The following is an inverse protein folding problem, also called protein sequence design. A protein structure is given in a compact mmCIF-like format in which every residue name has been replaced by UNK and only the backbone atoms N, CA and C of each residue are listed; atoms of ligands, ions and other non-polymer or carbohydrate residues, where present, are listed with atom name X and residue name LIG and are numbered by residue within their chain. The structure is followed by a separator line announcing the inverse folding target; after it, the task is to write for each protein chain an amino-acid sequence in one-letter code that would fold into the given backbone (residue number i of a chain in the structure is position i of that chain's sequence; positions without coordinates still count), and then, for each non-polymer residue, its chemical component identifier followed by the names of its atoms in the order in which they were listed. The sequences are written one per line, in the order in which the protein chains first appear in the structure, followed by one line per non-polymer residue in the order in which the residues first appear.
data_IF_601269572102
#
_entry.id   IF_601269572102
#
_cell.length_a   1.000
_cell.length_b   1.000
_cell.length_c   1.000
_cell.angle_alpha   90.00
_cell.angle_beta   90.00
_cell.angle_gamma   90.00
#
_symmetry.space_group_name_H-M   'P 1'
#
loop_
_entity.id
_entity.type
_entity.pdbx_description
1 polymer ?
#
# COMPACT_ATOMS: atom_id res chain seq x y z
N UNK A 1 9.33 23.84 7.61
CA UNK A 1 11.02 23.79 7.65
C UNK A 1 11.08 22.31 8.40
N UNK A 2 11.19 21.26 8.09
CA UNK A 2 11.51 20.29 8.82
C UNK A 2 12.58 19.87 8.75
N UNK A 3 13.47 19.74 9.94
CA UNK A 3 14.54 19.47 10.68
C UNK A 3 15.18 18.52 10.05
N UNK A 4 16.22 18.32 9.51
CA UNK A 4 16.59 16.96 8.85
C UNK A 4 16.87 16.25 10.00
N UNK A 5 16.50 14.49 10.69
CA UNK A 5 16.88 13.44 11.42
C UNK A 5 18.38 13.97 11.54
N UNK A 6 19.05 13.86 12.53
CA UNK A 6 20.18 13.68 12.90
C UNK A 6 20.31 11.86 12.25
N UNK A 7 21.79 11.76 11.67
CA UNK A 7 22.15 10.43 10.88
C UNK A 7 21.85 9.24 12.82
N UNK A 8 20.94 8.50 12.24
CA UNK A 8 20.54 7.22 13.24
C UNK A 8 22.13 6.27 13.47
N UNK A 9 22.84 6.79 14.40
CA UNK A 9 23.83 5.44 14.67
C UNK A 9 22.90 4.32 15.51
N UNK A 10 23.04 3.08 14.29
CA UNK A 10 22.67 2.23 14.98
C UNK A 10 23.08 1.37 16.21
N UNK A 11 22.54 1.15 17.40
CA UNK A 11 23.54 0.77 18.33
C UNK A 11 23.62 -0.47 18.25
N UNK A 12 24.75 -1.25 18.38
CA UNK A 12 24.83 -2.84 18.52
C UNK A 12 23.56 -3.40 19.34
N UNK A 13 23.32 -4.97 18.50
CA UNK A 13 21.68 -5.65 19.13
C UNK A 13 22.00 -5.68 20.23
N UNK A 14 23.23 -5.78 21.27
CA UNK A 14 23.15 -6.00 22.93
C UNK A 14 22.78 -4.88 23.40
N UNK A 15 23.03 -3.62 22.77
CA UNK A 15 22.31 -2.04 23.79
C UNK A 15 21.00 -1.91 23.15
N UNK A 16 20.04 -2.49 22.43
CA UNK A 16 18.52 -2.24 22.30
C UNK A 16 17.53 -2.94 23.07
N UNK A 17 17.49 -2.43 24.37
CA UNK A 17 17.10 -2.90 25.54
C UNK A 17 15.48 -2.73 26.08
N UNK A 18 15.09 -2.25 24.19
CA UNK A 18 13.46 -2.23 24.18
C UNK A 18 13.03 -0.79 25.01
N UNK A 19 13.54 0.10 25.85
CA UNK A 19 13.69 1.60 26.66
C UNK A 19 12.76 2.32 25.17
N UNK A 20 13.06 2.37 24.23
CA UNK A 20 12.63 3.23 23.80
C UNK A 20 10.59 3.34 23.21
N UNK A 21 10.73 1.63 22.80
CA UNK A 21 9.65 1.61 23.07
C UNK A 21 8.63 1.58 24.10
N UNK A 22 9.13 1.59 25.37
CA UNK A 22 8.62 1.80 26.75
C UNK A 22 8.31 3.00 26.87
N UNK A 23 9.09 3.70 26.70
CA UNK A 23 8.81 5.72 26.28
C UNK A 23 7.88 5.57 25.91
N UNK A 24 7.99 5.47 24.51
CA UNK A 24 6.62 5.21 23.50
C UNK A 24 5.79 4.95 24.30
N UNK A 25 5.35 4.24 24.61
CA UNK A 25 4.19 3.28 25.98
C UNK A 25 3.64 4.44 26.61
N UNK A 26 4.38 4.88 27.58
CA UNK A 26 4.54 5.97 28.50
C UNK A 26 3.82 7.34 28.05
N UNK A 27 4.77 7.92 27.08
CA UNK A 27 3.96 8.83 26.32
C UNK A 27 2.56 8.87 25.62
N UNK A 28 2.24 7.58 25.76
CA UNK A 28 0.84 7.30 24.68
C UNK A 28 -0.23 7.71 25.97
N UNK A 29 0.14 6.70 26.87
CA UNK A 29 -0.40 6.93 28.42
C UNK A 29 -1.06 7.96 28.54
N UNK A 30 0.37 8.67 28.62
CA UNK A 30 0.43 10.22 29.84
C UNK A 30 -0.64 11.50 28.10
N UNK A 31 -0.46 11.13 27.16
CA UNK A 31 -1.80 11.86 26.38
C UNK A 31 -2.97 11.41 26.27
N UNK A 32 -3.59 10.36 26.86
CA UNK A 32 -4.33 9.47 27.18
C UNK A 32 -5.14 9.91 28.74
N UNK A 33 -4.14 10.37 29.37
CA UNK A 33 -4.21 10.68 31.05
C UNK A 33 -5.53 11.82 30.98
N UNK A 34 -5.98 11.95 31.78
CA UNK A 34 -7.66 13.01 32.39
C UNK A 34 -7.47 14.05 31.73
N UNK A 35 -6.05 14.72 32.32
CA UNK A 35 -5.30 16.27 31.69
C UNK A 35 -4.44 16.12 30.85
N UNK A 36 -4.33 15.04 29.97
CA UNK A 36 -3.62 14.64 28.65
C UNK A 36 -4.27 15.39 27.48
N UNK A 37 -3.84 14.98 25.84
CA UNK A 37 -4.18 15.57 25.18
C UNK A 37 -5.55 15.43 24.61
N UNK A 38 -6.45 16.62 24.03
CA UNK A 38 -8.09 16.24 23.94
C UNK A 38 -8.25 15.55 22.90
N UNK A 39 -7.35 15.87 21.64
CA UNK A 39 -7.98 15.37 20.15
C UNK A 39 -7.39 13.66 20.66
N UNK A 40 -6.16 13.39 21.40
CA UNK A 40 -5.74 12.02 21.47
C UNK A 40 -6.87 11.05 22.26
N UNK A 41 -7.46 11.79 23.24
CA UNK A 41 -8.76 11.33 24.73
C UNK A 41 -9.81 11.24 23.49
N UNK A 42 -10.47 11.58 22.58
CA UNK A 42 -11.47 11.58 21.41
C UNK A 42 -11.13 10.60 20.49
N UNK A 43 -10.22 10.01 20.45
CA UNK A 43 -9.90 9.04 19.41
C UNK A 43 -10.54 7.34 19.87
N UNK A 44 -10.79 7.12 18.69
CA UNK A 44 -11.64 5.29 18.86
C UNK A 44 -10.83 4.67 17.97
N UNK A 45 -10.34 3.17 18.11
CA UNK A 45 -10.23 2.29 16.90
C UNK A 45 -10.73 2.73 15.61
N UNK A 46 -12.08 2.60 15.68
CA UNK A 46 -12.81 3.51 14.55
C UNK A 46 -12.43 4.54 13.38
N UNK A 47 -11.80 6.00 14.46
CA UNK A 47 -11.44 7.11 14.31
C UNK A 47 -9.98 6.78 13.51
N UNK A 48 -9.17 6.29 13.96
CA UNK A 48 -7.49 5.86 13.86
C UNK A 48 -7.82 4.45 12.83
N UNK A 49 -8.77 4.01 12.14
CA UNK A 49 -8.00 2.99 10.70
C UNK A 49 -8.03 4.02 9.23
N UNK A 50 -8.50 4.96 9.42
CA UNK A 50 -7.10 5.93 8.54
C UNK A 50 -6.17 6.00 8.19
N UNK A 51 -5.95 6.57 9.83
CA UNK A 51 -4.08 6.88 9.76
C UNK A 51 -3.58 5.59 9.87
N UNK A 52 -3.97 4.27 10.37
CA UNK A 52 -3.23 3.26 9.97
C UNK A 52 -3.45 2.85 8.27
N UNK A 53 -4.11 3.19 7.95
CA UNK A 53 -3.79 2.60 6.23
C UNK A 53 -2.91 3.82 5.71
N UNK A 54 -2.94 5.30 6.11
CA UNK A 54 -2.11 6.09 5.57
C UNK A 54 -0.83 6.20 5.92
N UNK A 55 -0.21 6.09 7.52
CA UNK A 55 1.06 5.55 7.40
C UNK A 55 1.49 3.92 7.15
N UNK A 56 0.93 3.21 6.72
CA UNK A 56 0.86 1.77 5.60
C UNK A 56 1.88 2.45 4.39
N UNK A 57 0.75 3.12 3.65
CA UNK A 57 1.11 3.68 2.36
C UNK A 57 1.76 4.35 2.69
N UNK A 58 2.31 5.43 3.51
CA UNK A 58 4.04 5.84 3.22
C UNK A 58 4.65 5.39 3.43
N UNK A 59 4.92 4.30 4.54
CA UNK A 59 5.89 3.65 4.96
C UNK A 59 6.23 2.65 3.37
N UNK A 60 5.30 2.76 2.55
CA UNK A 60 5.42 1.95 1.06
C UNK A 60 6.00 2.53 0.14
N UNK A 61 5.80 4.03 -0.03
CA UNK A 61 6.11 5.20 -0.90
C UNK A 61 7.98 5.69 -0.33
N UNK A 62 7.95 5.47 0.71
CA UNK A 62 9.20 5.49 1.47
C UNK A 62 10.29 4.88 1.10
N UNK A 63 10.08 3.20 1.38
CA UNK A 63 10.22 1.84 0.72
C UNK A 63 10.91 2.39 -0.78
N UNK A 64 9.65 2.72 -1.50
CA UNK A 64 9.95 2.87 -3.06
C UNK A 64 10.92 4.03 -3.57
N UNK A 65 11.13 5.14 -2.75
CA UNK A 65 12.02 5.99 -2.37
C UNK A 65 13.41 5.38 -2.56
N UNK A 66 13.66 4.59 -1.95
CA UNK A 66 14.80 4.19 -1.31
C UNK A 66 15.54 5.10 0.20
N UNK A 67 14.85 6.11 0.67
CA UNK A 67 14.81 6.85 1.55
C UNK A 67 14.61 6.33 2.65
N UNK A 68 15.99 5.91 3.38
CA UNK A 68 16.37 5.28 4.56
C UNK A 68 15.54 6.19 5.73
N UNK A 69 15.81 7.66 5.61
CA UNK A 69 15.51 8.52 7.06
C UNK A 69 14.22 8.33 7.07
N UNK A 70 13.12 8.57 5.45
CA UNK A 70 11.83 8.51 5.55
C UNK A 70 11.17 7.22 5.80
N UNK A 71 11.90 6.38 5.50
CA UNK A 71 11.40 4.77 6.32
C UNK A 71 11.45 4.43 7.50
N UNK A 72 12.48 5.42 8.00
CA UNK A 72 12.76 5.36 9.73
C UNK A 72 11.16 6.10 10.50
N UNK A 73 11.10 7.25 9.75
CA UNK A 73 9.93 8.41 10.05
C UNK A 73 8.64 7.24 10.20
N UNK A 74 8.48 6.56 8.96
CA UNK A 74 7.05 6.71 8.39
C UNK A 74 7.14 5.09 9.70
N UNK A 75 7.88 4.34 9.99
CA UNK A 75 7.73 3.15 10.50
C UNK A 75 7.84 3.20 12.01
N UNK A 76 8.03 4.84 12.77
CA UNK A 76 7.69 5.19 13.44
C UNK A 76 6.23 5.48 14.02
N UNK A 77 5.68 6.28 12.99
CA UNK A 77 4.28 6.59 12.83
C UNK A 77 3.62 5.36 12.66
N UNK A 78 3.97 4.81 11.64
CA UNK A 78 2.91 3.36 11.90
C UNK A 78 2.98 2.46 13.36
N UNK A 79 3.99 2.42 14.01
CA UNK A 79 4.13 1.86 15.14
C UNK A 79 3.33 2.33 16.33
N UNK A 80 3.31 3.82 16.31
CA UNK A 80 2.53 4.75 16.84
C UNK A 80 1.28 4.39 16.66
N UNK A 81 0.71 4.41 15.63
CA UNK A 81 -0.85 3.53 15.35
C UNK A 81 -0.83 2.19 16.60
N UNK A 82 0.08 1.33 16.30
CA UNK A 82 -0.24 0.39 17.09
C UNK A 82 -0.10 0.03 18.20
N UNK A 83 0.70 1.29 19.09
CA UNK A 83 0.54 1.34 20.47
C UNK A 83 -0.65 2.32 20.73
N UNK A 84 -1.04 3.22 19.84
CA UNK A 84 -2.20 3.66 20.48
C UNK A 84 -3.16 3.22 20.17
N UNK A 85 -3.44 2.38 19.49
CA UNK A 85 -4.69 1.46 19.64
C UNK A 85 -4.39 0.15 20.54
N UNK A 86 -3.10 -0.03 20.78
CA UNK A 86 -3.21 -1.13 21.88
C UNK A 86 -3.28 -0.38 23.44
N UNK A 87 -3.00 0.93 23.71
CA UNK A 87 -3.54 1.75 24.66
C UNK A 87 -4.86 1.70 25.09
N UNK A 88 -5.71 2.23 23.75
CA UNK A 88 -7.27 2.29 23.92
C UNK A 88 -7.79 1.04 24.41
N UNK A 89 -7.76 -0.07 23.56
CA UNK A 89 -8.18 -1.14 24.51
C UNK A 89 -7.72 -1.51 25.61
N UNK A 90 -6.59 -1.44 26.22
CA UNK A 90 -6.18 -1.33 27.48
C UNK A 90 -7.24 -0.48 28.49
N UNK A 91 -7.42 0.23 28.08
CA UNK A 91 -8.74 1.55 28.55
C UNK A 91 -9.58 0.62 28.98
N UNK A 92 -10.24 -0.36 27.60
CA UNK A 92 -11.51 -1.09 27.48
C UNK A 92 -11.13 -2.00 28.99
N UNK A 93 -9.68 -2.75 28.91
CA UNK A 93 -10.18 -4.01 29.81
C UNK A 93 -9.46 -4.94 29.07
N UNK A 94 -9.63 -4.84 27.29
CA UNK A 94 -9.45 -6.10 26.53
C UNK A 94 -7.47 -6.47 26.74
N UNK A 95 -6.88 -5.62 25.87
CA UNK A 95 -5.73 -5.71 26.02
C UNK A 95 -4.52 -4.24 25.82
N UNK A 96 -3.07 -4.79 25.91
CA UNK A 96 -2.13 -3.43 25.74
C UNK A 96 -1.19 -3.43 24.69
N UNK A 97 -0.50 -2.71 24.92
CA UNK A 97 0.41 -2.91 23.66
C UNK A 97 1.46 -4.14 24.19
N UNK A 98 1.78 -4.27 25.21
CA UNK A 98 2.47 -5.26 25.50
C UNK A 98 2.19 -7.31 25.09
N UNK A 99 0.99 -7.13 25.15
CA UNK A 99 -0.03 -8.39 24.95
C UNK A 99 0.27 -8.46 23.15
N UNK A 100 0.02 -7.33 22.39
CA UNK A 100 0.42 -7.32 21.15
C UNK A 100 1.86 -7.80 20.54
N UNK A 101 2.77 -7.05 21.17
CA UNK A 101 4.00 -7.66 21.24
C UNK A 101 4.47 -9.08 21.72
N UNK A 102 3.61 -9.46 22.85
CA UNK A 102 3.85 -10.79 22.75
C UNK A 102 2.83 -12.06 22.39
N UNK A 103 2.16 -11.74 21.76
CA UNK A 103 1.26 -12.37 20.90
C UNK A 103 2.24 -12.23 19.58
N UNK A 104 2.83 -11.30 18.80
CA UNK A 104 3.80 -11.60 17.77
C UNK A 104 5.06 -12.55 18.28
N UNK A 105 5.76 -12.41 18.90
CA UNK A 105 6.93 -12.56 19.18
C UNK A 105 6.27 -14.18 19.76
N UNK A 106 5.24 -14.79 20.05
CA UNK A 106 4.84 -15.95 20.55
C UNK A 106 4.67 -17.10 19.42
N UNK A 107 4.20 -15.93 18.39
CA UNK A 107 3.72 -16.47 16.77
C UNK A 107 4.70 -16.95 15.91
N UNK A 108 6.11 -16.03 16.23
CA UNK A 108 7.16 -16.13 15.27
C UNK A 108 7.93 -17.19 15.98
N UNK A 109 8.15 -17.52 17.55
CA UNK A 109 8.65 -18.68 17.86
C UNK A 109 7.89 -19.62 17.58
N UNK A 110 6.61 -19.78 17.53
CA UNK A 110 6.16 -21.27 17.18
C UNK A 110 6.20 -21.77 15.97
N UNK A 111 6.12 -20.39 14.59
CA UNK A 111 6.27 -20.41 13.49
C UNK A 111 7.55 -20.97 12.82
N UNK A 112 8.34 -21.03 13.46
CA UNK A 112 9.99 -21.01 12.98
C UNK A 112 11.05 -21.65 13.98
N UNK A 113 10.67 -23.22 13.87
CA UNK A 113 10.83 -24.38 14.76
C UNK A 113 11.83 -24.73 14.32
N UNK A 114 12.51 -24.37 12.79
CA UNK A 114 13.91 -24.54 12.80
C UNK A 114 14.45 -23.98 13.19
N UNK A 115 14.18 -21.98 13.81
CA UNK A 115 14.87 -21.40 14.71
C UNK A 115 15.00 -21.70 15.64
N UNK A 116 14.07 -21.90 16.68
CA UNK A 116 14.09 -21.94 17.87
C UNK A 116 13.45 -23.39 18.31
N UNK A 117 13.67 -24.75 17.93
CA UNK A 117 13.99 -25.99 18.41
C UNK A 117 14.78 -26.92 17.10
N UNK A 118 14.24 -28.34 17.33
CA UNK A 118 14.96 -28.93 16.70
C UNK A 118 14.96 -29.06 15.22
N UNK A 119 13.77 -28.46 14.29
CA UNK A 119 13.32 -28.99 13.01
C UNK A 119 14.46 -28.76 12.41
N UNK A 120 14.98 -29.73 11.29
CA UNK A 120 16.11 -29.80 10.58
C UNK A 120 15.39 -28.71 8.77
N UNK A 121 15.52 -27.90 8.13
CA UNK A 121 15.21 -27.34 6.82
C UNK A 121 15.96 -27.41 5.82
N UNK A 122 15.93 -27.87 4.56
CA UNK A 122 17.00 -27.89 3.70
C UNK A 122 16.85 -26.56 2.67
N UNK A 123 15.94 -25.90 3.11
CA UNK A 123 16.21 -24.08 2.34
C UNK A 123 14.81 -23.71 2.33
N UNK A 124 14.76 -22.41 1.90
CA UNK A 124 13.64 -21.37 2.02
C UNK A 124 12.53 -22.20 1.41
N UNK A 125 12.38 -22.70 0.45
CA UNK A 125 11.36 -23.56 0.01
C UNK A 125 10.73 -24.45 0.89
N UNK A 126 11.17 -24.96 1.91
CA UNK A 126 10.58 -25.86 3.20
C UNK A 126 10.38 -25.16 3.94
N UNK A 127 11.13 -24.19 4.46
CA UNK A 127 10.62 -23.30 5.44
C UNK A 127 9.13 -22.32 4.85
N UNK A 128 8.66 -22.18 3.93
CA UNK A 128 8.10 -22.12 3.60
C UNK A 128 6.67 -22.82 3.55
N UNK A 129 6.85 -23.96 3.40
CA UNK A 129 5.89 -25.01 3.60
C UNK A 129 5.71 -25.53 4.44
N UNK A 130 6.52 -25.25 5.78
CA UNK A 130 6.67 -25.68 7.19
C UNK A 130 5.70 -24.39 7.41
N UNK A 131 5.82 -23.22 7.23
CA UNK A 131 5.33 -21.83 7.88
C UNK A 131 3.59 -22.18 7.37
N UNK A 132 3.28 -22.03 6.21
CA UNK A 132 2.15 -22.47 6.22
C UNK A 132 1.40 -23.34 5.87
N UNK A 133 1.95 -24.23 6.66
CA UNK A 133 1.16 -25.83 7.21
C UNK A 133 0.66 -25.43 9.18
N UNK A 134 1.75 -24.83 9.42
CA UNK A 134 1.03 -23.99 11.18
C UNK A 134 -0.26 -23.87 10.76
N UNK A 135 0.23 -22.26 10.11
CA UNK A 135 -0.40 -21.06 9.73
C UNK A 135 -2.18 -21.85 9.39
N UNK A 136 -2.16 -23.32 8.95
CA UNK A 136 -3.43 -23.75 8.41
C UNK A 136 -3.55 -24.67 9.62
N UNK A 137 -2.86 -25.36 10.34
CA UNK A 137 -3.04 -25.84 11.73
C UNK A 137 -3.64 -25.01 12.65
N UNK A 138 -3.34 -23.72 12.75
CA UNK A 138 -4.00 -22.69 13.90
C UNK A 138 -5.50 -22.48 13.10
N UNK A 139 -6.05 -22.53 11.55
CA UNK A 139 -7.43 -22.42 11.63
C UNK A 139 -8.00 -23.44 10.87
N UNK A 140 -8.15 -24.50 11.59
CA UNK A 140 -9.08 -25.28 10.90
C UNK A 140 -10.39 -25.16 10.58
N UNK A 141 -11.09 -24.38 10.92
CA UNK A 141 -12.47 -23.78 10.89
C UNK A 141 -12.79 -22.96 10.08
N UNK A 142 -11.67 -22.44 9.14
CA UNK A 142 -11.84 -20.96 8.36
C UNK A 142 -11.50 -21.56 6.66
N UNK A 143 -12.57 -21.13 5.82
CA UNK A 143 -12.52 -21.35 4.75
C UNK A 143 -11.18 -21.00 4.11
N UNK A 144 -10.68 -21.33 2.52
CA UNK A 144 -9.29 -21.01 2.20
C UNK A 144 -8.73 -19.55 1.98
N UNK A 145 -10.18 -18.84 1.69
CA UNK A 145 -9.90 -17.20 1.40
C UNK A 145 -10.29 -16.29 2.48
N UNK A 146 -10.84 -17.08 3.52
CA UNK A 146 -11.42 -15.84 4.65
C UNK A 146 -10.20 -15.32 5.36
N UNK A 147 -8.85 -15.72 5.08
CA UNK A 147 -8.01 -14.89 5.76
C UNK A 147 -7.12 -13.89 4.36
N UNK A 148 -8.55 -13.43 3.55
CA UNK A 148 -8.07 -12.19 2.96
C UNK A 148 -8.92 -10.92 3.30
N UNK A 149 -8.01 -10.04 3.91
CA UNK A 149 -8.80 -8.90 4.35
C UNK A 149 -9.47 -8.06 3.16
N UNK A 150 -10.51 -8.03 3.05
CA UNK A 150 -11.61 -6.85 2.51
C UNK A 150 -10.82 -5.37 2.23
N UNK A 151 -10.35 -4.72 3.16
CA UNK A 151 -9.47 -3.57 2.77
C UNK A 151 -8.24 -3.45 2.06
N UNK A 152 -7.58 -4.51 2.08
CA UNK A 152 -6.23 -4.59 0.66
C UNK A 152 -7.20 -3.86 -0.40
N UNK A 153 -6.01 -2.99 -0.68
CA UNK A 153 -5.73 -2.51 -2.02
C UNK A 153 -6.65 -3.53 -3.35
N UNK A 154 -7.11 -3.29 -3.87
CA UNK A 154 -7.92 -4.12 -4.84
C UNK A 154 -6.76 -5.38 -5.99
N UNK A 155 -5.89 -4.63 -6.67
CA UNK A 155 -5.21 -5.74 -7.07
C UNK A 155 -4.52 -6.85 -6.28
N UNK A 156 -3.49 -6.00 -5.00
CA UNK A 156 -3.07 -6.80 -4.01
C UNK A 156 -4.09 -8.02 -3.41
N UNK A 157 -5.49 -7.43 -3.66
CA UNK A 157 -6.63 -8.75 -3.00
C UNK A 157 -6.67 -9.42 -3.55
N UNK A 158 -6.03 -9.15 -4.88
CA UNK A 158 -7.13 -10.22 -6.32
C UNK A 158 -5.42 -11.20 -6.53
N UNK A 159 -4.36 -10.37 -6.36
CA UNK A 159 -2.95 -11.41 -6.12
C UNK A 159 -3.36 -12.26 -4.93
N UNK A 160 -3.43 -11.96 -3.74
CA UNK A 160 -2.93 -12.95 -2.80
C UNK A 160 -4.61 -13.83 -3.01
N UNK A 161 -5.82 -13.65 -3.77
CA UNK A 161 -6.60 -14.61 -3.64
C UNK A 161 -6.03 -15.71 -4.98
N UNK A 162 -5.67 -15.37 -5.76
CA UNK A 162 -4.79 -16.26 -6.75
C UNK A 162 -3.59 -17.02 -5.98
N UNK A 163 -2.65 -16.20 -4.81
CA UNK A 163 -1.49 -17.31 -4.67
C UNK A 163 -2.11 -17.73 -3.75
N UNK A 164 -3.32 -17.72 -3.18
CA UNK A 164 -3.72 -19.16 -2.02
C UNK A 164 -4.84 -19.88 -3.18
N UNK A 165 -5.30 -19.90 -3.86
CA UNK A 165 -6.09 -21.00 -4.98
C UNK A 165 -4.79 -22.07 -5.41
N UNK A 166 -3.87 -21.11 -5.92
CA UNK A 166 -2.95 -21.66 -6.52
C UNK A 166 -2.65 -22.91 -5.46
N UNK A 167 -2.14 -22.70 -4.51
CA UNK A 167 -1.75 -23.76 -3.31
C UNK A 167 -3.10 -25.07 -3.15
N UNK A 168 -3.96 -25.33 -3.75
CA UNK A 168 -4.71 -26.10 -3.94
C UNK A 168 -4.69 -26.69 -5.32
N UNK A 169 -4.20 -26.17 -6.13
CA UNK A 169 -3.72 -27.08 -7.13
C UNK A 169 -5.20 -26.39 -8.36
N UNK A 170 -5.33 -25.12 -8.25
CA UNK A 170 -6.69 -23.86 -8.70
C UNK A 170 -5.58 -23.27 -9.67
N UNK A 171 -5.33 -23.59 -10.62
CA UNK A 171 -4.29 -22.55 -11.40
C UNK A 171 -3.77 -23.32 -12.95
N UNK A 172 -3.45 -22.63 -13.55
CA UNK A 172 -2.89 -22.39 -15.06
C UNK A 172 -1.20 -23.23 -14.54
N UNK A 173 -1.17 -24.12 -15.57
CA UNK A 173 0.56 -24.68 -15.26
C UNK A 173 1.51 -23.78 -15.72
N UNK A 174 1.44 -22.53 -16.65
CA UNK A 174 2.11 -21.57 -16.65
C UNK A 174 1.46 -20.20 -17.13
N UNK A 175 2.16 -18.97 -17.64
CA UNK A 175 1.81 -18.27 -18.02
C UNK A 175 1.06 -17.99 -19.30
N UNK A 176 0.94 -18.97 -19.97
CA UNK A 176 0.42 -18.94 -21.38
C UNK A 176 -1.25 -19.16 -21.00
N UNK A 177 -1.42 -20.05 -19.91
CA UNK A 177 -2.42 -20.48 -19.17
C UNK A 177 -3.47 -18.57 -19.20
N UNK A 178 -2.96 -18.09 -18.08
CA UNK A 178 -3.14 -16.41 -17.67
C UNK A 178 -3.44 -15.93 -18.92
N UNK A 179 -2.41 -15.83 -19.43
CA UNK A 179 -2.15 -14.82 -21.14
C UNK A 179 -3.19 -14.72 -21.95
N UNK A 180 -4.00 -16.35 -22.44
CA UNK A 180 -4.85 -16.35 -22.93
C UNK A 180 -5.98 -16.64 -22.58
N UNK A 181 -6.68 -15.91 -20.90
CA UNK A 181 -7.52 -15.98 -20.22
C UNK A 181 -7.98 -14.21 -20.31
N UNK A 182 -6.65 -13.15 -20.60
CA UNK A 182 -6.65 -11.99 -20.22
C UNK A 182 -7.80 -11.68 -22.13
N UNK A 183 -6.88 -12.32 -22.96
CA UNK A 183 -7.43 -11.75 -24.45
C UNK A 183 -8.66 -12.34 -24.35
N UNK A 184 -8.97 -13.22 -23.49
CA UNK A 184 -10.73 -13.65 -23.90
C UNK A 184 -11.82 -12.71 -22.60
N UNK A 185 -11.12 -12.49 -22.02
CA UNK A 185 -12.07 -11.29 -21.00
C UNK A 185 -11.73 -9.89 -21.83
N UNK A 186 -10.86 -9.42 -22.57
CA UNK A 186 -11.07 -8.08 -23.65
C UNK A 186 -11.72 -8.39 -24.70
N UNK A 187 -12.00 -9.75 -24.74
CA UNK A 187 -13.21 -10.10 -25.96
C UNK A 187 -14.48 -9.85 -25.44
N UNK A 188 -14.95 -10.11 -24.34
CA UNK A 188 -15.67 -10.09 -23.73
C UNK A 188 -16.10 -9.02 -23.36
N UNK A 189 -15.19 -7.99 -22.52
CA UNK A 189 -15.70 -6.45 -22.70
C UNK A 189 -15.87 -5.47 -24.13
N UNK A 190 -15.29 -6.18 -24.84
CA UNK A 190 -15.30 -5.44 -26.32
C UNK A 190 -16.85 -5.82 -26.54
N UNK A 191 -17.52 -6.88 -26.69
CA UNK A 191 -18.91 -7.15 -26.77
C UNK A 191 -19.76 -6.65 -25.84
N UNK A 192 -19.66 -6.43 -24.35
CA UNK A 192 -20.25 -6.29 -23.16
C UNK A 192 -20.36 -3.82 -23.67
N UNK A 193 -18.90 -3.53 -24.28
CA UNK A 193 -19.49 -1.94 -24.69
C UNK A 193 -19.99 -2.16 -26.01
N UNK A 194 -20.17 -2.82 -26.99
CA UNK A 194 -21.00 -2.57 -28.82
C UNK A 194 -22.47 -3.10 -27.98
N UNK A 195 -22.93 -3.87 -26.90
CA UNK A 195 -23.95 -3.97 -26.37
C UNK A 195 -24.84 -2.88 -25.55
N UNK A 196 -23.59 -2.18 -25.36
CA UNK A 196 -23.97 -0.83 -24.53
C UNK A 196 -24.83 -1.64 -22.88
N UNK A 197 -24.29 -2.47 -22.54
CA UNK A 197 -24.79 -2.89 -21.18
C UNK A 197 -23.85 -2.19 -20.04
N UNK A 198 -24.51 -1.08 -19.06
CA UNK A 198 -22.96 -0.84 -18.51
C UNK A 198 -23.10 -1.77 -17.06
N UNK A 199 -23.70 -2.50 -16.92
CA UNK A 199 -23.78 -3.77 -15.62
C UNK A 199 -22.56 -4.70 -16.19
N UNK A 200 -22.94 -5.16 -17.37
CA UNK A 200 -21.49 -6.00 -18.25
C UNK A 200 -20.45 -5.93 -18.13
N UNK A 201 -20.38 -4.37 -18.93
CA UNK A 201 -19.02 -3.30 -18.98
C UNK A 201 -18.51 -3.49 -17.55
N UNK A 202 -18.68 -3.06 -16.30
CA UNK A 202 -18.47 -2.94 -15.14
C UNK A 202 -18.07 -4.47 -14.76
N UNK A 203 -18.97 -5.83 -14.74
CA UNK A 203 -18.29 -6.88 -14.32
C UNK A 203 -16.79 -7.34 -15.40
N UNK A 204 -17.05 -7.24 -16.58
CA UNK A 204 -15.89 -7.47 -17.90
C UNK A 204 -15.04 -6.53 -17.59
N UNK A 205 -14.27 -5.53 -16.80
CA UNK A 205 -13.58 -4.72 -16.60
C UNK A 205 -13.18 -5.41 -15.45
N UNK A 206 -13.77 -5.44 -14.43
CA UNK A 206 -13.47 -6.46 -13.01
C UNK A 206 -13.04 -7.71 -13.42
N UNK A 207 -13.17 -8.87 -14.49
CA UNK A 207 -12.85 -9.72 -15.66
C UNK A 207 -11.57 -9.47 -15.49
N UNK A 208 -10.80 -8.51 -16.82
CA UNK A 208 -9.99 -8.17 -17.44
C UNK A 208 -8.68 -8.14 -16.34
N UNK A 209 -8.93 -6.86 -15.45
CA UNK A 209 -8.25 -6.51 -14.27
C UNK A 209 -7.77 -8.01 -13.39
N UNK A 210 -8.71 -8.88 -12.98
CA UNK A 210 -8.67 -9.92 -12.12
C UNK A 210 -7.57 -11.20 -13.15
N UNK A 211 -7.67 -11.22 -14.45
CA UNK A 211 -6.98 -11.80 -15.18
C UNK A 211 -5.83 -11.19 -15.53
N UNK A 212 -5.58 -9.85 -15.38
CA UNK A 212 -4.33 -9.28 -15.72
C UNK A 212 -3.63 -9.41 -14.52
N UNK A 213 -3.91 -9.36 -13.09
CA UNK A 213 -3.31 -9.58 -11.58
C UNK A 213 -2.77 -11.22 -11.90
N UNK A 214 -3.59 -12.20 -12.45
CA UNK A 214 -3.05 -13.51 -12.66
C UNK A 214 -2.01 -14.03 -13.36
N UNK A 215 -2.21 -13.27 -14.57
CA UNK A 215 -0.42 -12.93 -15.35
C UNK A 215 0.16 -12.44 -14.67
N UNK A 216 0.60 -10.96 -13.71
CA UNK A 216 1.17 -10.68 -13.14
C UNK A 216 2.14 -11.28 -12.12
N UNK A 217 0.98 -12.49 -11.65
CA UNK A 217 1.43 -13.29 -10.46
C UNK A 217 2.44 -14.40 -11.33
N UNK A 218 1.87 -15.18 -12.54
CA UNK A 218 2.14 -15.75 -12.92
C UNK A 218 4.05 -15.77 -13.82
N UNK A 219 4.10 -14.22 -13.97
CA UNK A 219 5.47 -13.48 -14.15
C UNK A 219 6.20 -13.08 -12.88
N UNK A 220 6.05 -13.27 -11.96
CA UNK A 220 6.21 -13.23 -10.77
C UNK A 220 6.37 -11.43 -10.59
N UNK A 221 5.50 -10.41 -11.29
CA UNK A 221 5.59 -9.34 -10.71
C UNK A 221 3.97 -9.01 -10.07
N UNK A 222 4.57 -7.69 -9.17
CA UNK A 222 3.65 -7.13 -8.06
C UNK A 222 2.96 -6.37 -8.82
N UNK A 223 1.70 -6.71 -8.91
CA UNK A 223 0.71 -6.20 -10.16
C UNK A 223 0.25 -4.40 -9.54
N UNK A 224 0.13 -4.37 -8.30
CA UNK A 224 -0.41 -3.15 -7.13
C UNK A 224 1.28 -2.21 -7.71
N UNK A 225 2.21 -2.79 -7.08
CA UNK A 225 3.44 -2.42 -7.28
C UNK A 225 3.63 -1.53 -8.60
N UNK A 226 3.74 -2.32 -9.67
CA UNK A 226 3.45 -2.18 -10.98
C UNK A 226 2.62 -0.97 -11.87
N UNK A 227 1.59 -1.17 -11.27
CA UNK A 227 0.30 0.12 -11.41
C UNK A 227 1.08 1.18 -10.65
N UNK A 228 1.27 1.61 -9.55
CA UNK A 228 1.80 2.77 -8.56
C UNK A 228 3.40 2.89 -9.44
N UNK A 229 3.92 2.41 -9.87
CA UNK A 229 5.41 3.05 -10.27
C UNK A 229 5.04 3.43 -11.85
N UNK A 230 3.67 3.13 -12.54
CA UNK A 230 3.45 3.73 -13.87
C UNK A 230 2.68 4.59 -13.72
N UNK A 231 1.89 4.65 -12.45
CA UNK A 231 0.86 6.53 -12.26
C UNK A 231 2.12 7.16 -11.46
N UNK A 232 2.86 7.06 -11.21
CA UNK A 232 4.36 8.14 -11.02
C UNK A 232 5.19 8.32 -12.01
N UNK A 233 5.71 7.66 -12.71
CA UNK A 233 5.73 7.69 -14.31
C UNK A 233 4.65 8.71 -14.96
N UNK A 234 3.40 8.35 -15.12
CA UNK A 234 2.57 9.38 -15.93
C UNK A 234 2.67 10.84 -14.75
N UNK A 235 2.38 10.81 -13.87
CA UNK A 235 2.67 11.97 -12.81
C UNK A 235 3.58 12.83 -13.21
N UNK A 236 5.17 12.31 -12.88
CA UNK A 236 6.40 12.95 -13.30
C UNK A 236 6.18 13.83 -14.66
N UNK A 237 6.05 12.68 -15.50
CA UNK A 237 5.18 13.46 -17.30
C UNK A 237 4.49 14.80 -17.42
N UNK A 238 3.62 14.10 -16.28
CA UNK A 238 2.27 15.26 -16.73
C UNK A 238 2.53 16.45 -15.85
N UNK A 239 3.30 16.52 -14.96
CA UNK A 239 4.58 18.06 -14.24
C UNK A 239 4.94 18.46 -15.29
N UNK A 240 6.01 17.73 -16.23
CA UNK A 240 6.50 18.49 -17.72
C UNK A 240 5.50 19.61 -18.19
N UNK A 241 4.32 18.65 -18.62
CA UNK A 241 3.01 19.06 -19.29
C UNK A 241 2.52 20.51 -18.74
N UNK A 242 2.80 20.08 -17.30
CA UNK A 242 1.89 21.70 -16.47
C UNK A 242 3.21 22.85 -16.55
N UNK A 243 4.82 22.58 -16.51
CA UNK A 243 5.10 23.69 -16.59
C UNK A 243 5.48 24.07 -17.96
N UNK A 244 5.41 23.86 -19.10
CA UNK A 244 5.34 23.91 -20.60
C UNK A 244 3.85 24.79 -20.68
N UNK A 245 3.08 24.24 -19.99
CA UNK A 245 1.49 24.72 -20.26
C UNK A 245 1.48 26.26 -19.49
N UNK A 246 2.35 25.90 -18.20
CA UNK A 246 2.20 27.18 -17.71
C UNK A 246 3.27 28.27 -17.96
N UNK A 247 4.24 27.71 -19.07
CA UNK A 247 4.99 29.24 -19.71
C UNK A 247 4.86 29.32 -20.40
N UNK A 248 3.74 28.80 -21.92
CA UNK A 248 3.39 29.18 -22.88
C UNK A 248 2.10 30.06 -22.93
N UNK A 249 1.15 29.68 -21.92
CA UNK A 249 -0.47 29.83 -21.78
C UNK A 249 -0.35 30.45 -20.45
N UNK A 250 0.41 30.85 -19.29
CA UNK A 250 0.25 30.95 -17.86
C UNK A 250 -0.71 30.00 -17.54
N UNK A 251 -1.08 28.84 -17.67
CA UNK A 251 -1.39 27.51 -16.81
C UNK A 251 -2.81 27.03 -17.74
N UNK A 252 -3.41 26.12 -16.93
CA UNK A 252 -4.40 25.05 -17.69
C UNK A 252 -5.74 26.46 -18.13
N UNK A 253 -6.32 26.18 -18.87
CA UNK A 253 -7.25 27.23 -18.85
C UNK A 253 -8.36 26.43 -17.93
N UNK A 254 -9.02 27.68 -17.51
CA UNK A 254 -10.50 26.95 -16.01
C UNK A 254 -9.55 26.43 -14.60
N UNK A 255 -7.97 26.12 -14.69
CA UNK A 255 -7.66 26.11 -13.54
C UNK A 255 -7.54 27.70 -12.82
N UNK A 256 -8.53 27.68 -11.64
CA UNK A 256 -7.86 29.40 -10.91
C UNK A 256 -6.89 29.08 -11.08
N UNK A 257 -5.90 30.17 -10.91
CA UNK A 257 -4.53 30.59 -10.21
C UNK A 257 -5.09 31.01 -8.46
N UNK A 258 -4.08 30.23 -7.85
CA UNK A 258 -4.25 30.42 -6.61
C UNK A 258 -4.20 31.81 -6.16
N UNK A 259 -5.17 32.50 -5.33
CA UNK A 259 -5.40 34.04 -5.45
C UNK A 259 -4.54 34.49 -4.72
N UNK A 260 -3.51 33.91 -3.63
CA UNK A 260 -2.57 34.49 -2.95
C UNK A 260 -1.00 34.52 -3.41
N UNK A 261 -0.59 34.59 -4.67
CA UNK A 261 0.60 34.57 -5.39
C UNK A 261 0.93 35.56 -6.72
N UNK A 262 -0.18 35.84 -7.31
CA UNK A 262 -0.02 36.47 -8.77
C UNK A 262 -0.90 37.50 -8.45
N UNK A 263 -1.46 39.27 -8.79
CA UNK A 263 -1.80 40.23 -9.65
C UNK A 263 -1.63 40.68 -11.25
N UNK A 264 -0.77 39.94 -11.22
CA UNK A 264 -0.15 40.63 -12.91
C UNK A 264 -0.60 39.32 -14.25
N UNK A 265 -0.44 38.25 -13.90
CA UNK A 265 -1.13 37.16 -15.49
C UNK A 265 -2.98 37.96 -15.78
N UNK A 266 -2.94 38.10 -16.95
CA UNK A 266 -3.96 38.03 -17.43
C UNK A 266 -4.02 36.44 -17.34
N UNK A 267 -5.11 35.91 -16.84
CA UNK A 267 -5.85 34.69 -16.89
C UNK A 267 -6.50 34.64 -18.25
N UNK A 268 -6.23 33.03 -19.38
CA UNK A 268 -6.96 32.87 -20.28
C UNK A 268 -8.76 32.87 -20.01
N UNK A 269 -9.46 33.26 -21.02
CA UNK A 269 -10.95 33.62 -20.64
C UNK A 269 -11.24 31.84 -20.70
N UNK A 270 -11.95 31.89 -19.17
CA UNK A 270 -12.88 30.42 -19.25
C UNK A 270 -13.54 29.77 -20.48
N UNK A 271 -12.76 28.68 -20.82
CA UNK A 271 -13.57 27.57 -21.90
C UNK A 271 -12.98 27.10 -22.64
N UNK A 272 -12.03 27.05 -22.97
CA UNK A 272 -11.18 26.39 -24.44
C UNK A 272 -10.17 25.42 -23.79
N UNK A 273 -10.52 24.75 -23.35
CA UNK A 273 -9.43 23.00 -23.37
C UNK A 273 -8.18 23.61 -24.49
N UNK A 274 -6.78 23.81 -24.11
CA UNK A 274 -5.72 23.11 -24.84
C UNK A 274 -5.80 21.82 -25.79
N UNK A 275 -5.43 22.17 -27.19
CA UNK A 275 -5.73 21.09 -27.86
C UNK A 275 -4.75 19.84 -27.52
N UNK A 276 -5.29 19.06 -27.83
CA UNK A 276 -4.42 17.59 -27.20
C UNK A 276 -3.19 17.19 -28.13
N UNK A 277 -2.98 17.46 -29.36
CA UNK A 277 -1.53 17.59 -30.44
C UNK A 277 -0.50 18.41 -29.19
N UNK A 278 -1.19 19.33 -28.73
CA UNK A 278 -0.51 20.26 -27.99
C UNK A 278 0.23 19.88 -26.92
N UNK A 279 -0.56 18.97 -26.01
CA UNK A 279 -0.08 18.66 -24.88
C UNK A 279 0.44 16.94 -25.15
N UNK A 280 0.09 16.06 -25.85
CA UNK A 280 0.86 15.64 -26.50
C UNK A 280 2.44 15.26 -26.91
N UNK A 281 2.20 16.86 -27.93
CA UNK A 281 3.66 16.87 -28.10
C UNK A 281 4.91 17.54 -26.91
N UNK A 282 4.55 18.19 -25.66
CA UNK A 282 4.98 18.34 -24.10
C UNK A 282 5.49 16.83 -23.40
N UNK A 283 4.26 15.93 -23.87
CA UNK A 283 4.40 14.54 -23.28
C UNK A 283 5.53 13.97 -23.61
N UNK A 284 5.67 13.81 -24.94
CA UNK A 284 6.63 13.33 -25.57
C UNK A 284 8.01 14.01 -25.62
N UNK A 285 8.15 15.27 -25.44
CA UNK A 285 9.19 16.02 -24.50
C UNK A 285 9.63 15.37 -23.34
N UNK A 286 8.81 15.25 -22.39
CA UNK A 286 8.49 14.39 -20.99
C UNK A 286 9.29 13.48 -21.31
N UNK A 287 9.00 12.35 -22.21
CA UNK A 287 9.63 11.01 -22.50
C UNK A 287 10.90 10.88 -23.12
N UNK A 288 11.39 12.06 -23.79
CA UNK A 288 12.70 11.97 -24.55
C UNK A 288 13.54 12.35 -23.29
N UNK A 289 13.41 13.31 -22.13
CA UNK A 289 14.08 13.45 -20.78
C UNK A 289 14.62 12.44 -20.03
N UNK A 290 13.81 11.66 -19.81
CA UNK A 290 14.13 10.06 -18.82
C UNK A 290 15.15 9.00 -20.00
#
# INVERSE_FOLDING_TARGET
MTRPFAPVVVPPLAEQRGEAYVRLVEIMQRLLASDGCPWDREQTPATLRRYVLEEACEVIDAIDSGNRASLCEELGDLLLQVVFLGELMRREGAFGPDDVVRGIADKLVHRHPHVFADTKVSGADQVLQNWERIKAAEKKDRGLLDGVPRSMPALTRAQRVGEKVERVGFDWPDARGSRAKVAEELGELDRAILEGNGARIEEELGDVFFALVNLARHVKVDAEGALRKTTEKFQRRFAHVEARVKERHGGFPGMAANPATDASSSAPAAGTKLPLEELDRYWEEAKQKE
#
